data_IF_540046143730
#
_entry.id   IF_540046143730
#
_cell.length_a   1.000
_cell.length_b   1.000
_cell.length_c   1.000
_cell.angle_alpha   90.00
_cell.angle_beta   90.00
_cell.angle_gamma   90.00
#
_symmetry.space_group_name_H-M   'P 1'
#
loop_
_entity.id
_entity.type
_entity.pdbx_description
1 polymer ?
#
# COMPACT_ATOMS: atom_id res chain seq x y z
N UNK A 1 1.28 19.17 32.62
CA UNK A 1 1.86 19.53 31.72
C UNK A 1 1.48 19.24 30.19
N UNK A 2 0.77 18.43 29.55
CA UNK A 2 1.39 17.41 28.26
C UNK A 2 -0.49 18.20 27.65
N UNK A 3 -1.20 19.38 28.07
CA UNK A 3 -2.15 19.85 27.34
C UNK A 3 -2.28 20.75 26.39
N UNK A 4 -1.45 21.79 26.33
CA UNK A 4 -1.06 22.91 25.69
C UNK A 4 -0.56 22.74 24.59
N UNK A 5 0.33 21.60 24.54
CA UNK A 5 0.90 21.54 23.36
C UNK A 5 0.24 21.12 21.91
N UNK A 6 -0.72 20.48 22.27
CA UNK A 6 -1.19 19.80 20.69
C UNK A 6 -2.58 21.12 20.58
N UNK A 7 -2.79 21.61 21.40
CA UNK A 7 -4.05 22.73 20.19
C UNK A 7 -3.33 23.91 20.11
N UNK A 8 -1.77 24.42 20.43
CA UNK A 8 -1.25 25.25 19.25
C UNK A 8 -1.00 24.61 17.97
N UNK A 9 -0.82 23.41 17.73
CA UNK A 9 -0.67 22.56 16.24
C UNK A 9 -1.60 22.70 15.62
N UNK A 10 -2.91 22.49 16.26
CA UNK A 10 -4.15 22.52 15.44
C UNK A 10 -4.64 23.95 15.31
N UNK A 11 -4.40 25.15 15.91
CA UNK A 11 -4.74 26.37 15.83
C UNK A 11 -3.68 26.79 14.49
N UNK A 12 -2.12 26.44 14.52
CA UNK A 12 -1.41 26.66 13.69
C UNK A 12 -1.87 26.31 12.25
N UNK A 13 -2.21 24.82 12.65
CA UNK A 13 -2.78 24.76 10.95
C UNK A 13 -4.06 25.17 10.41
N UNK A 14 -4.82 25.16 11.31
CA UNK A 14 -6.29 26.31 11.16
C UNK A 14 -5.87 27.59 10.45
N UNK A 15 -4.50 28.53 10.93
CA UNK A 15 -4.24 29.82 10.65
C UNK A 15 -3.91 29.41 9.17
N UNK A 16 -3.27 28.31 9.23
CA UNK A 16 -2.20 28.25 7.78
C UNK A 16 -2.79 27.90 6.43
N UNK A 17 -4.31 27.44 7.11
CA UNK A 17 -5.23 27.02 6.23
C UNK A 17 -6.19 28.32 5.69
N UNK A 18 -6.61 28.84 6.91
CA UNK A 18 -7.09 29.98 6.63
C UNK A 18 -6.67 31.17 5.76
N UNK A 19 -5.12 31.22 6.14
CA UNK A 19 -4.41 32.18 5.41
C UNK A 19 -4.28 31.62 4.26
N UNK A 20 -4.46 30.59 3.61
CA UNK A 20 -3.74 29.53 2.41
C UNK A 20 -5.38 29.95 1.39
N UNK A 21 -6.82 29.82 2.52
CA UNK A 21 -8.05 29.88 2.30
C UNK A 21 -7.97 31.46 1.62
N UNK A 22 -7.30 32.63 2.34
CA UNK A 22 -7.46 34.08 2.39
C UNK A 22 -7.12 34.27 1.14
N UNK A 23 -5.27 33.71 0.97
CA UNK A 23 -4.53 34.13 -0.37
C UNK A 23 -5.04 33.50 -1.34
N UNK A 24 -5.84 32.25 -1.27
CA UNK A 24 -6.49 31.99 -2.51
C UNK A 24 -7.87 32.69 -2.95
N UNK A 25 -8.54 33.50 -1.98
CA UNK A 25 -9.40 34.01 -2.43
C UNK A 25 -9.18 34.86 -2.97
N UNK A 26 -7.49 35.90 -2.52
CA UNK A 26 -6.83 37.18 -3.44
C UNK A 26 -6.87 37.22 -4.19
N UNK A 27 -6.14 35.59 -4.82
CA UNK A 27 -5.35 35.09 -5.88
C UNK A 27 -6.34 35.04 -6.96
N UNK A 28 -7.93 34.21 -6.26
CA UNK A 28 -8.99 34.00 -7.14
C UNK A 28 -9.68 35.63 -7.94
N UNK A 29 -9.34 36.47 -6.73
CA UNK A 29 -10.45 37.87 -7.17
C UNK A 29 -9.15 38.96 -8.07
N UNK A 30 -7.58 38.57 -8.06
CA UNK A 30 -6.93 39.24 -8.62
C UNK A 30 -6.35 39.11 -9.57
N UNK A 31 -7.27 38.43 -10.81
CA UNK A 31 -7.31 38.07 -12.35
C UNK A 31 -5.23 37.63 -12.29
N UNK A 32 -4.93 36.60 -11.70
CA UNK A 32 -3.45 36.36 -11.56
C UNK A 32 -3.66 35.18 -12.45
N UNK A 33 -3.12 35.60 -13.64
CA UNK A 33 -2.93 34.62 -14.76
C UNK A 33 -2.05 33.89 -15.11
N UNK A 34 -1.18 33.34 -14.47
CA UNK A 34 -0.35 32.08 -13.97
C UNK A 34 -1.23 30.80 -13.57
N UNK A 35 -1.32 30.10 -14.34
CA UNK A 35 -2.03 28.63 -14.23
C UNK A 35 -0.55 27.91 -13.52
N UNK A 36 0.68 28.01 -13.58
CA UNK A 36 1.86 27.58 -12.86
C UNK A 36 1.68 27.72 -11.40
N UNK A 37 1.22 29.18 -11.09
CA UNK A 37 1.12 29.03 -9.64
C UNK A 37 -0.15 28.34 -8.86
N UNK A 38 -1.58 28.46 -9.27
CA UNK A 38 -2.33 27.80 -9.35
C UNK A 38 -2.01 26.09 -8.98
N UNK A 39 -1.40 25.75 -9.73
CA UNK A 39 -0.84 24.64 -10.69
C UNK A 39 0.14 24.18 -9.10
N UNK A 40 0.60 24.67 -8.28
CA UNK A 40 1.80 25.10 -7.29
C UNK A 40 0.79 24.92 -6.12
N UNK A 41 -0.03 25.79 -5.84
CA UNK A 41 -0.88 25.51 -4.79
C UNK A 41 -1.85 24.67 -4.65
N UNK A 42 -2.26 23.90 -5.67
CA UNK A 42 -2.99 23.13 -6.07
C UNK A 42 -2.50 21.57 -4.97
N UNK A 43 -0.90 21.66 -5.64
CA UNK A 43 -0.26 20.57 -5.30
C UNK A 43 0.38 20.67 -4.14
N UNK A 44 0.12 21.50 -3.06
CA UNK A 44 0.52 21.71 -1.99
C UNK A 44 -0.82 21.36 -0.95
N UNK A 45 -1.80 21.70 -1.75
CA UNK A 45 -3.36 21.09 -0.86
C UNK A 45 -3.56 19.86 -0.58
N UNK A 46 -4.03 19.99 0.15
CA UNK A 46 -4.57 18.16 0.82
C UNK A 46 -5.87 17.50 -0.13
N UNK A 47 -6.18 16.18 -1.18
CA UNK A 47 -6.88 15.95 -1.62
C UNK A 47 -8.46 16.23 -1.54
N UNK A 48 -8.61 16.39 -0.30
CA UNK A 48 -10.39 17.17 -0.46
C UNK A 48 -10.73 18.31 -0.04
N UNK A 49 -9.36 19.48 0.50
CA UNK A 49 -9.26 20.71 -0.15
C UNK A 49 -8.87 21.10 -1.77
N UNK A 50 -8.04 20.29 -1.93
CA UNK A 50 -7.90 20.49 -4.19
C UNK A 50 -9.45 20.01 -4.36
N UNK A 51 -9.78 19.00 -4.18
CA UNK A 51 -11.01 18.75 -4.88
C UNK A 51 -12.39 19.68 -4.55
N UNK A 52 -12.36 20.70 -3.09
CA UNK A 52 -13.21 21.45 -3.12
C UNK A 52 -13.17 22.58 -3.90
N UNK A 53 -11.80 22.74 -4.38
CA UNK A 53 -11.19 24.12 -5.15
C UNK A 53 -11.50 23.87 -6.68
N UNK A 54 -11.99 22.60 -6.77
CA UNK A 54 -12.84 22.14 -8.08
C UNK A 54 -14.21 22.92 -8.34
N UNK A 55 -14.52 23.42 -7.69
CA UNK A 55 -15.82 23.54 -7.53
C UNK A 55 -16.39 25.60 -7.69
N UNK A 56 -15.18 26.19 -7.16
CA UNK A 56 -15.29 27.76 -6.82
C UNK A 56 -15.04 28.15 -8.65
N UNK A 57 -14.44 27.55 -9.65
CA UNK A 57 -13.91 28.02 -11.01
C UNK A 57 -14.47 26.93 -11.97
N UNK A 58 -14.08 27.01 -13.14
CA UNK A 58 -14.16 26.18 -14.39
C UNK A 58 -12.64 25.68 -14.70
N UNK A 59 -11.19 27.18 -14.36
CA UNK A 59 -10.00 26.90 -14.05
C UNK A 59 -9.97 26.00 -12.92
N UNK A 60 -10.24 26.28 -12.14
CA UNK A 60 -9.71 25.01 -10.72
C UNK A 60 -10.34 23.11 -10.96
N UNK A 61 -11.43 23.67 -12.15
CA UNK A 61 -11.91 22.53 -12.14
C UNK A 61 -11.01 21.56 -13.38
N UNK A 62 -10.76 22.30 -14.21
CA UNK A 62 -9.49 22.20 -15.17
C UNK A 62 -8.61 21.49 -14.39
N UNK A 63 -7.73 22.37 -13.69
CA UNK A 63 -6.37 22.06 -12.40
C UNK A 63 -6.44 20.88 -11.92
N UNK A 64 -7.98 20.47 -11.11
CA UNK A 64 -8.03 19.43 -10.61
C UNK A 64 -7.84 18.35 -11.45
N UNK A 65 -8.00 18.19 -12.69
CA UNK A 65 -7.87 16.99 -13.66
C UNK A 65 -6.48 16.80 -13.63
N UNK A 66 -5.45 17.60 -13.51
CA UNK A 66 -3.79 17.28 -13.31
C UNK A 66 -3.36 16.67 -11.97
N UNK A 67 -4.26 16.70 -10.97
CA UNK A 67 -4.24 16.51 -9.43
C UNK A 67 -3.45 15.13 -8.96
N UNK A 68 -2.32 14.96 -8.69
CA UNK A 68 -1.61 13.76 -9.27
C UNK A 68 -1.46 12.69 -7.30
N UNK A 69 -2.51 12.88 -6.78
CA UNK A 69 -2.67 12.58 -5.20
C UNK A 69 -3.99 12.11 -4.97
N UNK A 70 -4.42 11.24 -5.65
CA UNK A 70 -5.77 10.92 -5.45
C UNK A 70 -5.95 9.50 -4.22
N UNK A 71 -6.73 10.16 -3.42
CA UNK A 71 -6.95 9.81 -2.05
C UNK A 71 -7.97 9.54 -1.43
N UNK A 72 -8.84 7.88 -2.05
CA UNK A 72 -9.93 7.62 -1.74
C UNK A 72 -9.53 6.63 -0.13
N UNK A 73 -10.05 7.42 1.11
CA UNK A 73 -10.80 6.78 2.47
C UNK A 73 -12.24 7.52 2.52
N UNK A 74 -12.28 6.78 4.25
CA UNK A 74 -13.36 7.21 4.81
C UNK A 74 -13.29 8.60 4.98
N UNK A 75 -12.16 9.29 5.65
CA UNK A 75 -12.09 10.52 5.85
C UNK A 75 -11.72 11.18 4.76
N UNK A 76 -11.82 11.06 3.48
CA UNK A 76 -12.10 12.09 2.14
C UNK A 76 -12.99 12.16 1.60
N UNK A 77 -13.73 10.72 1.80
CA UNK A 77 -14.96 10.53 0.90
C UNK A 77 -16.34 11.36 1.77
N UNK A 78 -16.11 10.96 2.63
CA UNK A 78 -17.07 11.39 4.04
C UNK A 78 -17.13 12.68 4.60
N UNK A 79 -18.15 13.35 5.29
CA UNK A 79 -18.18 14.62 6.24
C UNK A 79 -17.79 14.04 7.65
N UNK A 80 -17.01 14.51 8.72
CA UNK A 80 -16.92 14.66 9.79
C UNK A 80 -18.45 14.56 10.37
N UNK A 81 -19.14 13.32 11.05
CA UNK A 81 -20.39 13.02 12.02
C UNK A 81 -21.47 12.63 10.92
N UNK A 82 -20.91 11.64 9.36
CA UNK A 82 -21.73 10.84 9.07
C UNK A 82 -22.25 9.50 9.56
N UNK A 83 -22.73 8.64 9.85
CA UNK A 83 -23.58 7.41 10.35
C UNK A 83 -22.63 6.42 9.30
N UNK A 84 -21.33 6.10 9.75
CA UNK A 84 -20.49 5.08 9.66
C UNK A 84 -20.78 4.02 8.83
N UNK A 85 -22.53 3.33 9.25
CA UNK A 85 -23.15 2.31 8.60
C UNK A 85 -23.94 2.43 7.36
N UNK A 86 -24.39 3.50 6.66
CA UNK A 86 -24.56 3.61 5.59
C UNK A 86 -23.54 4.18 4.71
N UNK A 87 -23.08 3.98 3.92
CA UNK A 87 -23.48 3.18 2.89
C UNK A 87 -22.25 3.16 1.79
N UNK A 88 -21.90 1.45 1.60
CA UNK A 88 -20.85 1.23 0.02
C UNK A 88 -20.93 1.73 -0.60
N UNK A 89 -22.26 1.65 -1.29
CA UNK A 89 -22.47 2.68 -2.57
C UNK A 89 -22.45 3.95 -2.64
N UNK A 90 -22.17 4.68 -1.46
CA UNK A 90 -21.61 5.89 -1.35
C UNK A 90 -20.52 6.17 -1.17
N UNK A 91 -19.61 5.52 -0.72
CA UNK A 91 -18.31 5.44 -1.60
C UNK A 91 -18.33 5.48 -2.50
N UNK A 92 -18.68 4.34 -3.52
CA UNK A 92 -18.21 3.97 -4.60
C UNK A 92 -18.58 5.19 -5.57
N UNK A 93 -20.10 5.83 -5.53
CA UNK A 93 -20.29 6.78 -6.03
C UNK A 93 -19.36 8.05 -5.94
N UNK A 94 -19.23 8.21 -5.17
CA UNK A 94 -18.17 8.96 -4.81
C UNK A 94 -16.70 9.04 -5.38
N UNK A 95 -16.20 7.68 -5.09
CA UNK A 95 -14.99 7.18 -5.93
C UNK A 95 -15.42 7.68 -7.17
N UNK A 96 -16.64 6.97 -8.02
CA UNK A 96 -16.79 6.90 -9.54
C UNK A 96 -17.07 8.40 -9.83
N UNK A 97 -17.58 9.34 -8.85
CA UNK A 97 -17.99 10.86 -9.29
C UNK A 97 -16.88 11.19 -9.43
N UNK A 98 -15.70 11.50 -8.77
CA UNK A 98 -14.45 12.04 -9.35
C UNK A 98 -13.77 11.07 -10.32
N UNK A 99 -14.28 10.35 -10.46
CA UNK A 99 -13.43 9.28 -11.82
C UNK A 99 -14.63 9.82 -12.88
N UNK A 100 -16.19 10.09 -12.67
CA UNK A 100 -16.52 10.48 -13.60
C UNK A 100 -16.29 11.98 -14.46
N UNK A 101 -15.95 12.78 -13.71
CA UNK A 101 -15.10 13.72 -13.88
C UNK A 101 -13.85 13.53 -14.88
N UNK A 102 -13.15 12.86 -15.09
CA UNK A 102 -12.05 11.78 -15.94
C UNK A 102 -12.55 11.29 -17.45
N UNK A 103 -13.36 10.81 -16.90
CA UNK A 103 -14.36 9.64 -18.31
C UNK A 103 -15.40 10.33 -18.92
N UNK A 104 -15.94 11.27 -18.66
CA UNK A 104 -17.16 11.83 -19.59
C UNK A 104 -16.79 13.37 -20.03
N UNK A 105 -15.55 13.73 -21.55
CA UNK A 105 -16.37 14.84 -21.78
C UNK A 105 -15.58 14.27 -23.52
N UNK A 106 -15.87 12.94 -24.11
CA UNK A 106 -15.84 12.43 -25.07
C UNK A 106 -15.92 10.90 -25.37
N UNK A 107 -16.74 10.15 -25.81
CA UNK A 107 -16.68 8.91 -26.45
C UNK A 107 -15.98 9.13 -27.81
N UNK A 108 -15.26 10.51 -28.42
CA UNK A 108 -15.11 10.06 -30.02
C UNK A 108 -12.83 11.06 -29.85
N UNK A 109 -12.82 10.90 -28.72
CA UNK A 109 -11.28 11.44 -28.40
C UNK A 109 -10.37 10.49 -27.36
N UNK A 110 -9.39 10.17 -28.00
CA UNK A 110 -8.30 9.32 -27.22
C UNK A 110 -8.15 10.22 -25.77
N UNK A 111 -7.90 9.77 -24.51
CA UNK A 111 -8.28 10.78 -23.48
C UNK A 111 -6.96 11.32 -23.30
N UNK A 112 -6.71 12.99 -23.63
CA UNK A 112 -6.27 14.02 -23.26
C UNK A 112 -5.38 13.72 -22.06
N UNK A 113 -5.92 12.62 -21.19
CA UNK A 113 -5.28 12.64 -20.02
C UNK A 113 -4.06 11.84 -19.92
N UNK A 114 -3.74 11.13 -21.37
CA UNK A 114 -2.31 10.41 -21.70
C UNK A 114 -1.53 10.82 -20.55
N UNK A 115 -1.38 12.39 -20.25
CA UNK A 115 0.04 12.60 -20.21
C UNK A 115 0.07 13.23 -18.66
N UNK A 116 -0.25 12.88 -17.73
CA UNK A 116 -0.60 13.04 -16.26
C UNK A 116 -0.03 11.58 -15.24
N UNK A 117 1.03 11.72 -15.21
CA UNK A 117 1.58 10.68 -14.00
C UNK A 117 1.18 10.76 -12.59
N UNK A 118 0.20 10.19 -12.22
CA UNK A 118 0.02 9.96 -10.54
C UNK A 118 1.06 9.49 -9.90
N UNK A 119 1.46 10.52 -8.84
CA UNK A 119 2.28 10.22 -7.76
C UNK A 119 2.26 9.13 -7.14
N UNK A 120 0.28 9.25 -6.55
CA UNK A 120 -0.65 8.86 -5.38
C UNK A 120 -1.60 8.33 -5.85
N UNK A 121 -1.54 7.01 -5.56
CA UNK A 121 -3.51 6.28 -6.00
C UNK A 121 -3.46 5.71 -4.59
N UNK A 122 -4.75 5.92 -3.71
CA UNK A 122 -4.87 5.05 -2.59
C UNK A 122 -6.59 4.77 -2.93
N UNK A 123 -6.78 3.96 -2.63
CA UNK A 123 -8.00 3.31 -2.14
C UNK A 123 -8.33 2.58 -0.85
N UNK A 124 -8.84 2.86 0.06
CA UNK A 124 -8.98 2.27 1.64
C UNK A 124 -10.32 2.46 2.19
N UNK A 125 -10.99 1.05 1.80
CA UNK A 125 -12.58 0.73 2.36
C UNK A 125 -12.87 -0.42 2.48
N UNK A 126 -13.73 -1.14 3.20
CA UNK A 126 -13.87 -2.25 3.42
C UNK A 126 -14.63 -2.61 1.48
N UNK A 127 -14.71 -3.36 0.47
CA UNK A 127 -15.03 -3.76 -0.42
C UNK A 127 -15.36 -5.30 0.06
N UNK A 128 -16.37 -5.80 -0.85
CA UNK A 128 -17.11 -6.90 -0.89
C UNK A 128 -16.83 -7.39 -2.04
N UNK A 129 -16.88 -8.75 -2.77
CA UNK A 129 -16.50 -9.32 -4.34
C UNK A 129 -17.59 -8.94 -5.29
N UNK A 130 -18.83 -8.48 -4.69
CA UNK A 130 -19.79 -7.93 -5.94
C UNK A 130 -19.24 -6.59 -6.07
N UNK A 131 -18.15 -5.75 -5.53
CA UNK A 131 -17.79 -4.98 -6.13
C UNK A 131 -16.87 -4.73 -6.71
N UNK A 132 -16.41 -5.81 -7.13
CA UNK A 132 -14.92 -6.22 -7.68
C UNK A 132 -14.92 -5.23 -9.47
N UNK A 133 -16.20 -5.11 -10.06
CA UNK A 133 -16.05 -4.05 -11.50
C UNK A 133 -16.12 -3.01 -11.19
N UNK A 134 -16.15 -2.21 -9.85
CA UNK A 134 -15.72 -1.02 -9.66
C UNK A 134 -14.19 -0.67 -9.04
N UNK A 135 -13.95 -2.02 -8.50
CA UNK A 135 -12.28 -2.20 -8.05
C UNK A 135 -11.60 -2.05 -8.97
N UNK A 136 -11.64 -2.85 -10.34
CA UNK A 136 -11.19 -3.06 -11.88
C UNK A 136 -10.99 -1.90 -12.36
N UNK A 137 -12.22 -1.22 -12.32
CA UNK A 137 -11.59 -0.04 -13.19
C UNK A 137 -11.17 0.93 -12.48
N UNK A 138 -10.80 1.46 -11.26
CA UNK A 138 -10.11 2.06 -10.44
C UNK A 138 -8.84 1.59 -10.81
N UNK A 139 -8.79 0.32 -10.04
CA UNK A 139 -6.93 -0.21 -10.20
C UNK A 139 -6.56 -0.12 -12.05
N UNK A 140 -7.34 -0.49 -12.76
CA UNK A 140 -7.38 -0.08 -14.03
C UNK A 140 -6.51 1.57 -14.23
N UNK A 141 -7.46 2.08 -14.12
CA UNK A 141 -7.35 3.69 -13.98
C UNK A 141 -5.98 3.70 -13.38
N UNK A 142 -5.65 3.58 -12.24
CA UNK A 142 -4.18 3.41 -11.98
C UNK A 142 -2.86 3.33 -12.33
N UNK A 143 -3.34 2.36 -13.61
CA UNK A 143 -2.32 1.47 -14.11
C UNK A 143 -1.74 2.68 -15.26
N UNK A 144 -3.02 2.89 -16.26
CA UNK A 144 -3.33 3.84 -17.24
C UNK A 144 -2.51 5.28 -16.50
N UNK A 145 -2.60 5.34 -15.82
CA UNK A 145 -2.45 7.29 -14.96
C UNK A 145 -0.75 6.74 -14.31
N UNK A 146 -0.21 5.47 -14.99
CA UNK A 146 1.08 5.47 -15.05
C UNK A 146 1.29 5.89 -12.95
N UNK A 147 0.68 5.00 -12.46
CA UNK A 147 0.34 5.81 -10.82
C UNK A 147 1.91 5.08 -10.00
N UNK A 148 2.74 5.59 -9.30
CA UNK A 148 3.98 5.62 -9.05
C UNK A 148 3.57 4.61 -7.43
N UNK A 149 2.83 5.44 -6.82
CA UNK A 149 2.44 5.21 -5.43
C UNK A 149 1.41 4.21 -5.46
N UNK A 150 0.79 2.78 -5.05
CA UNK A 150 -0.51 2.54 -5.31
C UNK A 150 -1.01 1.60 -3.62
N UNK A 151 -1.87 2.13 -3.29
CA UNK A 151 -2.38 1.43 -2.00
C UNK A 151 -4.14 1.07 -2.11
N UNK A 152 -4.09 -0.49 -2.22
CA UNK A 152 -5.01 -0.83 -2.03
C UNK A 152 -5.61 -1.59 -0.78
N UNK A 153 -6.67 -1.26 -0.19
CA UNK A 153 -6.52 -1.67 1.64
C UNK A 153 -7.59 -2.14 1.68
N UNK A 154 -8.46 -3.35 1.96
CA UNK A 154 -10.06 -3.62 2.32
C UNK A 154 -10.04 -3.85 3.55
N UNK A 155 -8.95 -3.39 4.46
CA UNK A 155 -9.35 -3.77 5.72
C UNK A 155 -10.44 -2.84 6.67
N UNK A 156 -10.37 -1.70 6.25
CA UNK A 156 -10.92 -0.82 7.10
C UNK A 156 -12.15 -0.88 7.76
N UNK A 157 -12.95 -1.28 8.49
CA UNK A 157 -14.48 -1.42 9.21
C UNK A 157 -14.55 -2.34 10.46
N UNK A 158 -15.31 -2.49 11.34
CA UNK A 158 -15.99 -3.73 12.13
C UNK A 158 -16.76 -4.51 11.19
N UNK A 159 -17.37 -5.75 11.84
CA UNK A 159 -18.36 -6.75 11.11
C UNK A 159 -18.10 -7.50 10.41
N UNK A 160 -18.33 -8.95 11.38
CA UNK A 160 -18.64 -10.30 10.78
C UNK A 160 -18.03 -11.47 9.90
N UNK A 161 -17.92 -12.49 10.44
CA UNK A 161 -17.08 -13.25 10.27
C UNK A 161 -17.87 -13.48 8.46
N UNK A 162 -17.73 -13.42 7.80
CA UNK A 162 -18.40 -13.18 6.20
C UNK A 162 -17.11 -13.81 5.40
N UNK A 163 -17.10 -14.34 5.34
CA UNK A 163 -16.03 -15.29 4.15
C UNK A 163 -16.09 -14.75 2.77
N UNK A 164 -16.66 -13.55 2.42
CA UNK A 164 -16.49 -14.01 1.08
C UNK A 164 -15.70 -13.40 0.23
N UNK A 165 -15.20 -14.02 -0.90
CA UNK A 165 -14.07 -15.02 -1.34
C UNK A 165 -13.43 -13.34 -1.55
N UNK A 166 -12.30 -12.96 -1.62
CA UNK A 166 -11.18 -12.09 -1.34
C UNK A 166 -10.94 -11.28 -2.40
N UNK A 167 -11.20 -10.42 -3.16
CA UNK A 167 -11.16 -9.49 -4.31
C UNK A 167 -9.34 -10.08 -4.89
N UNK A 168 -9.71 -10.38 -6.21
CA UNK A 168 -8.65 -10.95 -6.81
C UNK A 168 -7.71 -9.86 -8.14
N UNK A 169 -6.74 -9.09 -7.47
CA UNK A 169 -6.01 -8.02 -7.93
C UNK A 169 -5.78 -8.45 -9.59
N UNK A 170 -6.00 -7.69 -9.91
CA UNK A 170 -5.67 -8.08 -11.28
C UNK A 170 -4.57 -7.12 -11.92
N UNK A 171 -3.64 -8.41 -12.05
CA UNK A 171 -2.08 -7.61 -11.96
C UNK A 171 -1.86 -7.32 -13.60
N UNK A 172 -2.34 -7.76 -14.31
CA UNK A 172 -1.90 -8.28 -16.31
C UNK A 172 -2.22 -6.57 -16.53
N UNK A 173 -3.01 -5.35 -15.65
CA UNK A 173 -3.02 -4.32 -15.98
C UNK A 173 -1.46 -3.88 -15.62
N UNK A 174 -0.80 -4.05 -15.19
CA UNK A 174 0.73 -3.85 -14.97
C UNK A 174 1.62 -4.25 -15.98
N UNK A 175 1.09 -5.32 -16.21
CA UNK A 175 2.23 -5.93 -17.66
C UNK A 175 2.03 -5.79 -18.85
N UNK A 176 3.41 -5.20 -19.41
CA UNK A 176 3.48 -4.57 -20.86
C UNK A 176 4.29 -4.05 -21.06
N UNK A 177 4.88 -3.82 -22.46
CA UNK A 177 6.49 -3.56 -22.96
C UNK A 177 6.65 -2.76 -22.42
N UNK A 178 5.69 -1.59 -22.18
CA UNK A 178 6.25 0.23 -21.65
C UNK A 178 6.79 0.00 -19.80
N UNK A 179 6.43 -1.22 -19.35
CA UNK A 179 6.76 -1.48 -18.06
C UNK A 179 6.00 -0.69 -16.70
N UNK A 180 5.77 -1.15 -15.81
CA UNK A 180 5.19 -0.53 -14.91
C UNK A 180 5.91 0.52 -13.79
N UNK A 181 5.35 1.69 -13.70
CA UNK A 181 5.73 3.00 -13.71
C UNK A 181 5.79 2.95 -11.69
N UNK A 182 4.90 1.77 -11.21
CA UNK A 182 4.94 1.27 -9.87
C UNK A 182 6.48 1.12 -9.38
N UNK A 183 6.61 2.09 -8.17
CA UNK A 183 7.65 2.33 -7.07
C UNK A 183 7.33 1.80 -5.90
N UNK A 184 6.04 1.87 -5.61
CA UNK A 184 5.60 1.29 -4.43
C UNK A 184 4.28 0.60 -4.44
N UNK A 185 4.12 -0.34 -3.58
CA UNK A 185 2.46 -1.20 -3.84
C UNK A 185 2.40 -2.00 -2.06
N UNK A 186 1.29 -1.83 -1.97
CA UNK A 186 0.60 -1.65 -0.73
C UNK A 186 -0.63 -2.49 -0.97
N UNK A 187 -1.26 -3.79 -0.87
CA UNK A 187 -2.27 -4.68 -0.71
C UNK A 187 -2.70 -5.29 0.75
N UNK A 188 -3.59 -4.88 0.73
CA UNK A 188 -4.09 -5.33 2.07
C UNK A 188 -5.83 -5.89 2.23
N UNK A 189 -5.46 -6.72 2.22
CA UNK A 189 -7.15 -7.83 2.66
C UNK A 189 -7.78 -8.28 1.15
N UNK A 190 -6.89 -8.95 0.47
CA UNK A 190 -6.85 -9.31 -0.89
C UNK A 190 -6.50 -10.51 -1.42
N UNK A 191 -6.62 -11.45 -2.76
CA UNK A 191 -5.79 -12.46 -3.03
C UNK A 191 -4.97 -11.45 -4.13
N UNK A 192 -3.74 -11.99 -4.31
CA UNK A 192 -2.61 -11.92 -5.25
C UNK A 192 -2.47 -12.98 -6.14
N UNK A 193 -2.65 -13.10 -6.78
CA UNK A 193 -2.55 -14.35 -8.10
C UNK A 193 -1.68 -14.14 -9.47
N UNK A 194 -0.08 -13.94 -9.43
CA UNK A 194 0.59 -13.54 -10.28
C UNK A 194 0.83 -14.76 -11.52
N UNK A 195 -0.37 -14.17 -12.97
CA UNK A 195 -0.03 -15.31 -13.83
C UNK A 195 1.48 -15.94 -14.05
N UNK A 196 1.80 -16.93 -14.28
CA UNK A 196 3.33 -17.24 -15.20
C UNK A 196 4.16 -16.57 -16.00
N UNK A 197 3.56 -15.48 -16.85
CA UNK A 197 3.49 -14.91 -17.74
C UNK A 197 3.71 -13.56 -16.98
N UNK A 198 4.09 -13.30 -16.18
CA UNK A 198 3.88 -11.76 -15.65
C UNK A 198 4.67 -11.21 -15.61
N UNK A 199 5.53 -10.16 -16.38
CA UNK A 199 6.44 -9.67 -16.37
C UNK A 199 7.19 -8.62 -15.68
N UNK A 200 6.16 -8.65 -14.24
CA UNK A 200 6.53 -7.77 -13.41
C UNK A 200 6.37 -6.57 -13.08
N UNK A 201 7.01 -5.95 -11.99
CA UNK A 201 6.84 -4.66 -11.83
C UNK A 201 8.67 -3.97 -11.54
N UNK A 202 9.11 -3.40 -12.87
CA UNK A 202 10.30 -3.40 -13.21
C UNK A 202 10.60 -2.44 -12.27
N UNK A 203 9.94 -1.65 -11.80
CA UNK A 203 10.26 -0.34 -11.15
C UNK A 203 10.35 -0.30 -9.47
N UNK A 204 9.47 -1.55 -9.28
CA UNK A 204 9.67 -1.53 -7.57
C UNK A 204 10.14 -1.68 -6.48
N UNK A 205 10.40 -0.47 -5.82
CA UNK A 205 11.10 -0.53 -4.84
C UNK A 205 10.44 -0.92 -3.82
N UNK A 206 9.36 -0.80 -3.49
CA UNK A 206 8.53 -1.26 -2.17
C UNK A 206 7.61 -2.12 -2.80
N UNK A 207 7.23 -2.88 -1.72
CA UNK A 207 5.90 -4.10 -1.99
C UNK A 207 6.00 -4.58 -0.55
N UNK A 208 4.74 -4.16 0.24
CA UNK A 208 3.66 -4.79 1.41
C UNK A 208 2.64 -5.02 0.57
N UNK A 209 2.55 -6.65 1.74
CA UNK A 209 1.80 -7.67 1.36
C UNK A 209 0.66 -7.77 2.85
N UNK A 210 -0.38 -7.56 3.05
CA UNK A 210 -0.50 -7.46 4.96
C UNK A 210 -2.34 -8.46 4.18
N UNK A 211 -2.59 -9.66 5.14
CA UNK A 211 -3.46 -10.20 4.88
C UNK A 211 -4.04 -10.90 3.80
N UNK A 212 -3.03 -11.11 2.64
CA UNK A 212 -2.82 -11.30 1.17
C UNK A 212 -3.29 -12.77 0.95
N UNK A 213 -4.48 -13.39 0.35
CA UNK A 213 -3.84 -14.56 -0.08
C UNK A 213 -2.80 -14.65 -1.53
N UNK A 214 -2.29 -15.74 -1.08
CA UNK A 214 -1.21 -16.35 -2.29
C UNK A 214 -1.33 -17.69 -2.78
N UNK A 215 -2.37 -17.79 -3.48
CA UNK A 215 -2.53 -19.60 -3.98
C UNK A 215 -1.67 -20.23 -4.50
N UNK A 216 -0.77 -19.63 -5.50
CA UNK A 216 0.29 -19.69 -6.35
C UNK A 216 1.88 -19.45 -5.36
N UNK A 217 3.43 -19.58 -5.90
CA UNK A 217 4.24 -18.99 -5.48
C UNK A 217 4.27 -17.48 -5.80
N UNK A 218 5.08 -16.60 -4.70
CA UNK A 218 5.61 -15.24 -5.06
C UNK A 218 6.98 -15.60 -6.09
N UNK A 219 7.19 -17.27 -6.21
CA UNK A 219 8.42 -17.06 -7.57
C UNK A 219 8.24 -16.69 -8.39
N UNK A 220 7.09 -16.31 -9.04
CA UNK A 220 6.79 -15.58 -10.34
C UNK A 220 6.86 -14.57 -9.92
N UNK A 221 7.02 -13.45 -8.99
CA UNK A 221 6.49 -12.63 -9.00
C UNK A 221 7.84 -11.55 -8.45
N UNK A 222 8.90 -11.98 -7.46
CA UNK A 222 9.47 -11.04 -6.95
C UNK A 222 11.17 -11.52 -7.99
N UNK A 223 11.62 -12.25 -8.55
CA UNK A 223 12.32 -12.13 -9.67
C UNK A 223 12.19 -10.69 -10.84
N UNK A 224 10.89 -10.73 -11.04
CA UNK A 224 10.76 -9.65 -12.18
C UNK A 224 10.87 -8.38 -11.20
N UNK A 225 11.07 -7.97 -10.14
CA UNK A 225 11.23 -6.69 -9.30
C UNK A 225 12.43 -6.77 -9.26
N UNK A 226 13.09 -6.30 -10.15
CA UNK A 226 14.77 -6.24 -10.14
C UNK A 226 15.07 -5.56 -9.04
N UNK A 227 14.32 -4.13 -8.63
CA UNK A 227 15.24 -3.05 -8.23
C UNK A 227 14.33 -3.26 -6.77
N UNK A 228 13.93 -4.37 -6.49
CA UNK A 228 13.08 -4.38 -5.08
C UNK A 228 13.96 -4.41 -3.52
N UNK A 229 13.88 -2.69 -3.06
CA UNK A 229 14.58 -2.44 -1.69
C UNK A 229 14.19 -2.69 -0.02
N UNK A 230 12.58 -2.75 -0.49
CA UNK A 230 11.87 -3.34 0.91
C UNK A 230 10.76 -4.56 0.66
N UNK A 231 10.60 -5.35 1.21
CA UNK A 231 10.05 -6.52 1.31
C UNK A 231 8.75 -6.35 3.14
N UNK A 232 7.75 -6.53 2.52
CA UNK A 232 7.12 -7.02 4.10
C UNK A 232 5.92 -7.78 3.51
N UNK A 233 5.85 -9.03 3.95
CA UNK A 233 4.78 -9.67 4.17
C UNK A 233 4.13 -9.82 5.84
N UNK A 234 2.89 -9.99 5.63
CA UNK A 234 2.32 -9.76 7.00
C UNK A 234 0.91 -10.32 6.83
N UNK A 235 0.57 -11.57 7.65
CA UNK A 235 -0.81 -11.88 8.05
C UNK A 235 -1.21 -12.59 6.36
N UNK A 236 -0.32 -12.86 5.88
CA UNK A 236 -0.65 -13.59 4.54
C UNK A 236 -0.49 -15.53 4.24
N UNK A 237 -1.47 -15.60 3.45
CA UNK A 237 -1.55 -17.12 3.10
C UNK A 237 -0.45 -17.82 2.32
N UNK A 238 0.33 -18.39 1.95
CA UNK A 238 1.47 -18.59 1.23
C UNK A 238 1.82 -20.13 1.64
N UNK A 239 1.96 -20.36 0.45
CA UNK A 239 3.27 -21.99 0.89
C UNK A 239 4.23 -21.40 1.38
N UNK A 240 5.09 -20.24 0.58
CA UNK A 240 6.66 -20.76 0.55
C UNK A 240 6.87 -19.86 0.29
N UNK A 241 8.08 -19.12 0.66
CA UNK A 241 8.91 -17.30 -0.34
C UNK A 241 10.14 -18.14 -0.46
N UNK A 242 10.25 -18.10 -1.38
CA UNK A 242 11.93 -18.73 -2.44
C UNK A 242 11.82 -17.41 -3.22
N UNK A 243 13.04 -17.67 -3.97
CA UNK A 243 13.92 -16.85 -4.69
C UNK A 243 14.91 -17.52 -5.82
N UNK A 244 14.42 -17.58 -7.18
CA UNK A 244 15.19 -18.74 -8.14
C UNK A 244 16.01 -17.52 -8.33
N UNK A 245 16.09 -16.74 -7.75
CA UNK A 245 17.66 -15.95 -8.68
C UNK A 245 18.01 -14.14 -7.55
N UNK A 246 19.19 -14.03 -7.47
CA UNK A 246 19.42 -13.43 -6.00
C UNK A 246 18.37 -11.54 -6.46
N UNK A 247 18.39 -11.84 -4.80
CA UNK A 247 17.54 -10.30 -5.19
C UNK A 247 18.54 -9.03 -4.08
N UNK A 248 19.39 -8.68 -5.50
CA UNK A 248 20.91 -7.44 -5.37
C UNK A 248 20.19 -6.34 -4.68
N UNK A 249 19.14 -6.01 -5.12
CA UNK A 249 18.70 -4.87 -4.37
C UNK A 249 17.97 -4.84 -3.13
N UNK A 250 17.28 -5.84 -2.15
CA UNK A 250 16.83 -5.74 -1.10
C UNK A 250 17.51 -5.58 -0.17
N UNK A 251 17.06 -4.37 0.92
CA UNK A 251 17.62 -4.28 1.92
C UNK A 251 16.89 -4.33 3.24
N UNK A 252 15.46 -4.35 2.74
CA UNK A 252 14.47 -4.94 4.27
C UNK A 252 13.91 -5.98 3.91
N UNK A 253 13.69 -7.09 4.60
CA UNK A 253 12.47 -8.08 5.00
C UNK A 253 11.62 -7.99 6.07
N UNK A 254 11.16 -8.32 5.91
CA UNK A 254 10.15 -9.05 7.20
C UNK A 254 9.21 -10.03 6.60
N UNK A 255 8.57 -10.91 7.49
CA UNK A 255 7.94 -12.23 7.36
C UNK A 255 6.85 -12.66 8.44
N UNK A 256 5.65 -11.99 8.58
CA UNK A 256 4.99 -12.23 10.01
C UNK A 256 3.75 -12.68 9.97
N UNK A 257 2.98 -14.00 10.85
CA UNK A 257 1.88 -14.12 10.72
C UNK A 257 1.51 -15.08 10.27
N UNK A 258 2.38 -15.47 9.15
CA UNK A 258 1.96 -16.13 7.55
C UNK A 258 1.62 -17.63 7.71
N UNK A 259 0.21 -17.61 6.91
CA UNK A 259 -0.42 -19.21 7.36
C UNK A 259 0.18 -20.18 6.15
N UNK A 260 0.59 -21.05 6.74
CA UNK A 260 0.38 -22.44 5.36
C UNK A 260 1.95 -22.38 4.63
N UNK A 261 2.91 -21.58 5.29
CA UNK A 261 4.07 -21.23 4.55
C UNK A 261 5.35 -22.46 5.48
N UNK A 262 5.80 -23.15 4.50
CA UNK A 262 6.58 -24.17 4.48
C UNK A 262 8.14 -24.03 5.47
N UNK A 263 8.30 -22.54 4.32
CA UNK A 263 9.98 -22.17 4.34
C UNK A 263 10.41 -21.00 3.84
N UNK A 264 11.01 -20.35 4.37
CA UNK A 264 11.76 -19.14 3.85
C UNK A 264 13.11 -18.82 3.10
N UNK A 265 13.11 -18.96 1.87
CA UNK A 265 14.33 -19.27 1.36
C UNK A 265 14.94 -18.03 0.40
N UNK A 266 15.65 -17.18 0.50
CA UNK A 266 15.81 -16.30 -0.07
C UNK A 266 17.54 -15.84 -0.01
N UNK A 267 17.90 -15.51 -1.38
CA UNK A 267 18.85 -15.22 -1.78
C UNK A 267 18.91 -13.61 -2.44
N UNK A 268 19.34 -12.83 -1.09
CA UNK A 268 19.24 -11.44 -0.59
C UNK A 268 21.21 -10.82 -0.58
N UNK A 269 22.53 -10.83 -1.08
CA UNK A 269 23.53 -10.69 -1.14
C UNK A 269 23.28 -8.77 0.15
N UNK A 270 22.25 -8.20 -0.67
CA UNK A 270 22.59 -6.64 0.27
C UNK A 270 21.59 -6.83 1.24
N UNK A 271 20.80 -7.60 1.76
CA UNK A 271 20.22 -7.45 2.81
C UNK A 271 20.40 -6.96 4.21
N UNK A 272 19.90 -6.13 4.31
CA UNK A 272 20.48 -4.86 5.78
C UNK A 272 19.53 -5.88 7.10
N UNK A 273 18.67 -5.83 7.02
CA UNK A 273 17.76 -5.70 8.00
C UNK A 273 16.73 -7.19 7.60
N UNK A 274 16.98 -8.31 8.40
CA UNK A 274 15.28 -9.13 8.69
C UNK A 274 14.18 -9.23 9.73
N UNK A 275 13.40 -9.59 9.41
CA UNK A 275 12.75 -9.57 10.82
C UNK A 275 11.77 -10.75 10.69
N UNK A 276 11.44 -11.72 11.13
CA UNK A 276 10.65 -13.10 11.36
C UNK A 276 9.77 -13.30 12.24
N UNK A 277 8.77 -13.14 12.22
CA UNK A 277 7.78 -13.26 13.54
C UNK A 277 6.76 -14.20 12.88
N UNK A 278 6.94 -15.38 13.22
CA UNK A 278 5.98 -16.80 12.60
C UNK A 278 6.09 -17.89 13.96
N UNK A 279 5.41 -18.69 13.51
CA UNK A 279 6.40 -20.49 14.09
C UNK A 279 7.53 -20.98 13.59
N UNK A 280 8.25 -21.65 14.46
CA UNK A 280 9.35 -22.53 13.99
C UNK A 280 9.32 -23.12 12.68
N UNK A 281 9.90 -22.41 11.60
CA UNK A 281 9.82 -23.08 9.57
C UNK A 281 11.27 -22.89 9.67
N UNK A 282 12.07 -23.60 8.74
CA UNK A 282 13.11 -23.62 8.11
C UNK A 282 13.22 -22.02 7.56
N UNK A 283 14.05 -21.58 7.82
CA UNK A 283 14.98 -19.79 7.46
C UNK A 283 16.13 -20.28 6.95
N UNK A 284 16.50 -20.18 5.82
CA UNK A 284 17.88 -20.41 4.77
C UNK A 284 17.75 -18.72 4.03
N UNK A 285 18.61 -18.32 4.75
CA UNK A 285 19.20 -16.58 4.10
C UNK A 285 20.77 -17.07 3.27
N UNK A 286 20.93 -18.25 2.71
CA UNK A 286 22.08 -18.64 2.40
C UNK A 286 22.93 -17.30 0.83
N UNK A 287 24.07 -16.69 1.33
CA UNK A 287 24.59 -15.52 0.20
C UNK A 287 23.76 -14.11 0.89
N UNK A 288 23.06 -14.10 1.74
CA UNK A 288 22.99 -12.22 2.53
C UNK A 288 23.86 -11.84 3.21
N UNK A 289 24.87 -11.91 2.80
CA UNK A 289 26.57 -11.40 3.49
C UNK A 289 26.43 -10.37 3.86
N UNK A 290 25.70 -9.61 3.65
CA UNK A 290 25.38 -7.80 4.20
C UNK A 290 24.90 -7.61 5.70
N UNK A 291 23.74 -8.59 6.38
CA UNK A 291 23.17 -8.79 7.04
C UNK A 291 23.22 -8.23 8.42
N UNK A 292 23.20 -6.92 8.62
CA UNK A 292 23.27 -6.13 9.96
C UNK A 292 22.65 -6.58 11.10
N UNK A 293 20.99 -6.55 10.86
CA UNK A 293 20.11 -6.93 12.29
C UNK A 293 19.50 -8.09 11.51
N UNK A 294 18.75 -8.92 12.21
CA UNK A 294 18.24 -9.58 12.28
C UNK A 294 17.30 -10.19 13.65
N UNK A 295 15.99 -10.16 13.61
CA UNK A 295 15.03 -10.20 14.49
C UNK A 295 14.24 -11.19 14.08
N UNK A 296 14.10 -12.22 15.28
CA UNK A 296 13.37 -13.52 15.08
C UNK A 296 12.24 -13.43 16.54
N UNK A 297 11.07 -13.83 16.44
CA UNK A 297 10.15 -13.47 16.92
C UNK A 297 9.45 -14.94 17.58
N UNK A 298 9.71 -15.49 18.27
CA UNK A 298 8.77 -17.07 18.19
C UNK A 298 7.78 -16.93 19.19
N UNK A 299 6.85 -17.58 19.40
CA UNK A 299 5.85 -18.42 20.56
C UNK A 299 6.66 -19.01 21.10
N UNK A 300 6.61 -18.47 22.93
CA UNK A 300 7.12 -19.11 23.82
C UNK A 300 6.78 -20.66 24.29
N UNK A 301 7.39 -21.35 23.74
CA UNK A 301 7.20 -22.67 23.72
C UNK A 301 8.45 -23.80 23.56
N UNK A 302 8.41 -24.61 24.05
CA UNK A 302 10.14 -25.54 24.13
C UNK A 302 10.70 -26.25 23.19
N UNK A 303 10.18 -26.19 22.05
CA UNK A 303 10.08 -26.56 20.71
C UNK A 303 10.64 -25.56 19.77
N UNK A 304 10.55 -24.26 19.96
CA UNK A 304 10.69 -22.79 19.80
C UNK A 304 12.82 -22.52 20.48
N UNK A 305 13.23 -22.94 21.45
CA UNK A 305 14.20 -23.23 22.00
C UNK A 305 15.20 -23.45 21.47
N UNK A 306 14.59 -25.01 20.91
CA UNK A 306 15.56 -26.18 20.28
C UNK A 306 15.87 -25.01 18.67
N UNK A 307 15.09 -24.85 18.13
CA UNK A 307 15.08 -24.52 17.06
C UNK A 307 15.89 -23.15 16.54
N UNK A 308 15.78 -22.46 17.43
CA UNK A 308 16.66 -21.12 17.63
C UNK A 308 17.98 -21.27 17.63
N UNK A 309 18.11 -22.33 18.88
CA UNK A 309 19.55 -22.58 18.59
C UNK A 309 20.32 -23.77 17.55
N UNK A 310 19.43 -24.62 17.00
CA UNK A 310 20.02 -25.52 16.23
C UNK A 310 19.82 -25.49 14.88
N UNK A 311 18.47 -24.20 14.31
CA UNK A 311 18.03 -24.13 13.22
C UNK A 311 18.65 -22.71 12.76
N UNK A 312 18.41 -21.87 13.73
CA UNK A 312 18.55 -20.63 13.31
C UNK A 312 20.05 -20.15 12.76
N UNK A 313 21.14 -20.01 13.65
CA UNK A 313 22.28 -20.51 13.25
C UNK A 313 23.04 -20.99 11.58
N UNK A 314 22.28 -22.04 11.55
CA UNK A 314 22.85 -22.67 10.10
C UNK A 314 21.88 -21.60 8.76
N UNK A 315 20.84 -21.20 9.03
CA UNK A 315 19.86 -20.82 8.55
C UNK A 315 20.06 -18.83 8.29
N UNK A 316 21.16 -18.68 9.51
CA UNK A 316 21.09 -16.83 9.00
C UNK A 316 22.83 -17.12 9.64
N UNK A 317 23.51 -17.15 9.12
CA UNK A 317 24.96 -17.24 9.11
C UNK A 317 25.76 -16.01 9.22
N UNK A 318 25.53 -15.02 9.03
CA UNK A 318 25.72 -13.81 8.43
C UNK A 318 25.89 -12.98 9.28
N UNK A 319 24.72 -12.74 10.51
CA UNK A 319 23.98 -11.85 11.08
C UNK A 319 25.40 -11.43 12.07
N UNK A 320 24.81 -9.67 11.95
CA UNK A 320 26.20 -9.46 12.98
C UNK A 320 25.35 -9.43 14.69
N UNK A 321 24.21 -8.80 14.04
CA UNK A 321 23.10 -8.50 15.61
C UNK A 321 22.07 -9.11 15.11
N UNK A 322 21.90 -10.25 15.96
CA UNK A 322 20.86 -10.95 16.24
C UNK A 322 19.99 -10.80 17.76
N UNK A 323 18.92 -10.85 17.45
CA UNK A 323 17.54 -10.14 18.50
C UNK A 323 16.47 -11.89 18.19
N UNK A 324 16.87 -12.36 19.42
CA UNK A 324 15.31 -13.53 19.90
C UNK A 324 14.50 -12.48 20.73
N UNK A 325 12.77 -12.69 20.13
CA UNK A 325 11.76 -12.49 20.77
C UNK A 325 11.16 -13.41 21.43
N UNK A 326 10.75 -13.54 22.41
CA UNK A 326 10.09 -15.10 23.13
C UNK A 326 8.86 -14.03 23.29
N UNK A 327 7.14 -14.44 22.31
CA UNK A 327 5.95 -14.02 22.53
C UNK A 327 5.85 -15.35 23.75
N UNK A 328 5.17 -15.01 24.74
CA UNK A 328 3.79 -15.18 25.82
C UNK A 328 2.51 -15.15 24.49
N UNK A 329 1.91 -16.45 24.71
CA UNK A 329 1.17 -15.98 23.67
C UNK A 329 0.06 -16.78 25.05
N UNK A 330 -0.85 -15.12 25.27
CA UNK A 330 -1.86 -14.83 26.63
C UNK A 330 -3.28 -15.05 26.04
N UNK A 331 -3.53 -16.73 26.68
CA UNK A 331 -4.35 -16.98 27.27
C UNK A 331 -4.47 -19.07 27.12
N UNK A 332 -4.03 -18.70 28.61
CA UNK A 332 -4.25 -20.42 29.37
C UNK A 332 -4.85 -19.67 30.50
N UNK A 333 -6.19 -19.24 30.66
CA UNK A 333 -6.55 -19.52 32.01
C UNK A 333 -6.33 -20.34 33.22
N UNK A 334 -5.24 -20.03 33.72
CA UNK A 334 -4.91 -21.54 35.02
C UNK A 334 -6.29 -21.35 36.09
N UNK A 335 -7.17 -21.99 36.07
CA UNK A 335 -8.12 -22.05 36.82
C UNK A 335 -6.91 -23.03 37.93
N UNK A 336 -6.61 -22.34 38.75
CA UNK A 336 -6.59 -23.28 40.26
C UNK A 336 -6.97 -24.12 40.62
#
# INVERSE_FOLDING_TARGET
MGVASRRGKSFLAIAVAAAVAVLVLVLAAADVDSKDILRDVLSRLEFKEAARMSILSRKWRGLWRCYENLVFTRETMFSSGSNAVKNRQKFISNVNSVYVLEARLAPASPPLLSSTILKKFVVRFKLRKRQTRHVDRWVSFSAMSKARHIVVDFSQGSWGDDHDSRYIFPLHNFSGSNGSSVRSLRLMFLCLNPPPDFCGFTNLKKLKLDAVSIPGHLQCLLPECAVLEWLSIVRCTLRGLQTSQPLYRLRYLRVQHCNGMQKVEIQAPNLDVFKFHDSPKPIVLNGCLALAEATVALPASSDCFNYAFTELPCGIPHVRKFNMELIMCGNSTWNF
#
